data_IF_303982837176
#
_entry.id   IF_303982837176
#
_cell.length_a   1.000
_cell.length_b   1.000
_cell.length_c   1.000
_cell.angle_alpha   90.00
_cell.angle_beta   90.00
_cell.angle_gamma   90.00
#
_symmetry.space_group_name_H-M   'P 1'
#
loop_
_entity.id
_entity.type
_entity.pdbx_description
1 polymer ?
#
# COMPACT_ATOMS: atom_id res chain seq x y z
N UNK A 1 -10.05 -0.42 8.13
CA UNK A 1 -9.62 -1.54 7.24
C UNK A 1 -8.60 -1.62 8.41
N UNK A 2 -8.61 -3.04 9.24
CA UNK A 2 -7.52 -3.27 10.73
C UNK A 2 -6.03 -3.42 9.55
N UNK A 3 -5.10 -3.74 10.36
CA UNK A 3 -3.59 -4.33 9.35
C UNK A 3 -3.76 -5.56 9.84
N UNK A 4 -3.71 -6.67 9.16
CA UNK A 4 -3.33 -8.12 9.45
C UNK A 4 -2.11 -8.41 10.31
N UNK A 5 -0.99 -7.64 9.89
CA UNK A 5 -0.13 -7.68 11.10
C UNK A 5 -0.42 -7.90 12.12
N UNK A 6 -1.31 -6.36 12.91
CA UNK A 6 -0.83 -5.90 13.96
C UNK A 6 -2.34 -6.72 14.81
N UNK A 7 -3.27 -7.36 14.28
CA UNK A 7 -4.12 -8.21 14.63
C UNK A 7 -3.12 -9.96 15.02
N UNK A 8 -2.27 -10.59 14.69
CA UNK A 8 -1.60 -11.34 14.71
C UNK A 8 -0.64 -11.14 15.89
N UNK A 9 0.08 -9.92 15.67
CA UNK A 9 1.11 -9.07 16.78
C UNK A 9 0.30 -9.28 18.19
N UNK A 10 -1.08 -8.33 18.26
CA UNK A 10 -1.69 -8.57 19.22
C UNK A 10 -2.08 -9.23 20.11
N UNK A 11 -2.71 -10.42 19.59
CA UNK A 11 -3.29 -11.86 20.16
C UNK A 11 -2.21 -13.15 20.01
N UNK A 12 -1.24 -13.26 19.31
CA UNK A 12 -0.37 -13.90 18.99
C UNK A 12 0.90 -13.90 19.19
N UNK A 13 1.44 -12.61 18.84
CA UNK A 13 2.69 -12.54 19.14
C UNK A 13 3.42 -11.62 20.28
N UNK A 14 3.87 -10.52 19.91
CA UNK A 14 4.20 -9.23 20.88
C UNK A 14 3.22 -8.94 22.39
N UNK A 15 2.00 -8.65 20.95
CA UNK A 15 1.07 -8.19 22.35
C UNK A 15 0.88 -6.77 21.63
N UNK A 16 0.08 -6.06 22.44
CA UNK A 16 -0.50 -4.78 21.66
C UNK A 16 0.61 -3.65 22.79
N UNK A 17 0.89 -3.28 23.36
CA UNK A 17 1.75 -2.76 24.62
C UNK A 17 3.13 -2.88 23.81
N UNK A 18 3.51 -3.69 23.44
CA UNK A 18 4.66 -4.18 22.47
C UNK A 18 4.53 -3.44 21.26
N UNK A 19 3.88 -4.13 20.60
CA UNK A 19 3.46 -3.61 19.02
C UNK A 19 3.61 -1.89 19.11
N UNK A 20 3.12 -1.15 20.13
CA UNK A 20 2.56 0.08 20.18
C UNK A 20 3.71 0.45 20.28
N UNK A 21 5.15 0.05 20.82
CA UNK A 21 6.03 0.34 21.44
C UNK A 21 6.81 0.71 20.16
N UNK A 22 6.96 -0.27 19.39
CA UNK A 22 7.49 -0.61 18.18
C UNK A 22 7.49 0.17 16.91
N UNK A 23 6.03 0.59 16.89
CA UNK A 23 5.86 1.55 15.73
C UNK A 23 5.87 2.77 16.45
N UNK A 24 5.81 3.51 17.52
CA UNK A 24 6.83 4.43 17.97
C UNK A 24 8.21 4.76 17.59
N UNK A 25 9.12 3.59 17.29
CA UNK A 25 10.41 3.11 16.97
C UNK A 25 10.43 3.70 15.54
N UNK A 26 9.81 3.13 14.85
CA UNK A 26 9.50 3.21 13.33
C UNK A 26 9.32 4.64 12.98
N UNK A 27 8.00 5.94 13.94
CA UNK A 27 7.99 6.52 13.43
C UNK A 27 8.74 7.95 14.37
N UNK A 28 9.49 7.53 15.44
CA UNK A 28 10.58 8.27 15.46
C UNK A 28 11.80 8.17 14.55
N UNK A 29 12.19 7.14 14.02
CA UNK A 29 13.34 6.78 13.14
C UNK A 29 14.75 6.02 13.83
N UNK A 30 14.00 5.59 15.02
CA UNK A 30 14.83 4.83 16.11
C UNK A 30 15.54 3.61 15.08
N UNK A 31 14.13 2.67 15.04
CA UNK A 31 14.82 1.77 14.12
C UNK A 31 14.07 1.88 12.78
N UNK A 32 14.37 0.95 11.84
CA UNK A 32 13.54 0.76 10.59
C UNK A 32 12.44 0.38 10.10
N UNK A 33 11.78 0.60 9.77
CA UNK A 33 10.51 -0.42 9.54
C UNK A 33 10.92 -2.05 9.32
N UNK A 34 11.49 -2.65 8.10
CA UNK A 34 12.10 -3.41 8.48
C UNK A 34 13.16 -4.11 9.42
N UNK A 35 13.66 -3.70 10.28
CA UNK A 35 14.20 -4.25 11.99
C UNK A 35 13.01 -4.58 12.58
N UNK A 36 12.18 -3.51 12.42
CA UNK A 36 10.74 -3.69 13.49
C UNK A 36 10.12 -4.89 13.25
N UNK A 37 9.59 -4.90 11.98
CA UNK A 37 8.75 -5.93 11.65
C UNK A 37 9.52 -7.45 11.42
N UNK A 38 10.79 -7.49 11.02
CA UNK A 38 11.29 -8.67 11.37
C UNK A 38 11.40 -9.11 13.17
N UNK A 39 11.12 -8.31 14.09
CA UNK A 39 10.91 -8.24 15.81
C UNK A 39 9.08 -8.74 15.69
N UNK A 40 8.70 -8.30 14.71
CA UNK A 40 7.43 -8.58 15.15
C UNK A 40 6.61 -10.08 14.61
N UNK A 41 6.98 -9.97 13.53
CA UNK A 41 6.63 -11.34 12.58
C UNK A 41 7.76 -12.48 13.15
N UNK A 42 8.76 -12.37 14.05
CA UNK A 42 9.55 -13.11 14.53
C UNK A 42 9.17 -13.11 15.99
N UNK A 43 8.41 -12.74 16.46
CA UNK A 43 6.81 -13.17 17.95
C UNK A 43 6.12 -13.80 17.64
N UNK A 44 5.94 -14.10 16.39
CA UNK A 44 4.62 -15.41 16.69
C UNK A 44 5.41 -16.81 16.54
N UNK A 45 4.84 -17.72 17.39
CA UNK A 45 5.21 -18.54 17.40
C UNK A 45 3.86 -19.60 17.82
N UNK A 46 3.09 -19.89 16.52
CA UNK A 46 1.82 -20.45 15.92
C UNK A 46 2.08 -20.66 14.67
N UNK A 47 1.58 -22.60 14.44
CA UNK A 47 1.14 -22.70 12.91
C UNK A 47 0.55 -21.53 12.03
N UNK A 48 0.39 -21.13 10.77
CA UNK A 48 -0.13 -20.35 10.04
C UNK A 48 -1.81 -20.34 9.94
N UNK A 49 -2.42 -21.61 10.04
CA UNK A 49 -3.86 -22.13 10.42
C UNK A 49 -4.19 -21.60 11.75
N UNK A 50 -3.51 -21.64 12.62
CA UNK A 50 -4.25 -21.02 13.71
C UNK A 50 -4.11 -20.07 14.04
N UNK A 51 -2.59 -19.17 13.24
CA UNK A 51 -2.73 -18.06 13.13
C UNK A 51 -4.10 -17.36 11.90
N UNK A 52 -4.59 -18.11 11.05
CA UNK A 52 -4.99 -17.69 10.65
C UNK A 52 -7.08 -17.53 11.27
N UNK A 53 -7.23 -18.43 11.93
CA UNK A 53 -8.00 -18.68 13.00
C UNK A 53 -8.49 -17.41 13.97
N UNK A 54 -7.70 -17.01 14.43
CA UNK A 54 -7.31 -16.10 15.26
C UNK A 54 -8.10 -14.29 13.67
N UNK A 55 -7.66 -14.34 12.68
CA UNK A 55 -7.60 -13.20 11.74
C UNK A 55 -9.00 -13.38 11.75
N UNK A 56 -9.65 -14.14 11.06
CA UNK A 56 -11.00 -14.57 10.73
C UNK A 56 -12.07 -13.78 11.77
N UNK A 57 -11.43 -14.00 12.77
CA UNK A 57 -12.90 -13.12 13.46
C UNK A 57 -12.54 -12.26 14.63
N UNK A 58 -11.38 -11.56 14.69
CA UNK A 58 -11.08 -10.41 14.84
C UNK A 58 -10.67 -9.64 13.54
N UNK A 59 -10.48 -9.99 12.33
CA UNK A 59 -10.70 -8.67 10.99
C UNK A 59 -11.48 -8.11 10.71
N UNK A 60 -11.62 -6.46 10.92
CA UNK A 60 -12.96 -5.66 10.55
C UNK A 60 -12.56 -5.89 8.95
N UNK A 61 -13.10 -5.79 7.92
CA UNK A 61 -12.87 -5.31 6.49
C UNK A 61 -13.66 -4.73 5.86
N UNK A 62 -13.37 -3.44 5.36
CA UNK A 62 -14.13 -2.41 4.71
C UNK A 62 -15.25 -3.07 3.78
N UNK A 63 -16.77 -3.00 4.54
CA UNK A 63 -17.85 -3.39 4.14
C UNK A 63 -18.15 -3.36 2.45
N UNK A 64 -17.64 -1.85 2.02
CA UNK A 64 -17.77 -1.83 0.75
C UNK A 64 -16.50 -2.16 -0.21
N UNK A 65 -15.71 -2.56 0.51
CA UNK A 65 -14.48 -3.15 -0.21
C UNK A 65 -15.32 -4.76 -1.32
N UNK A 66 -16.08 -5.26 -1.27
CA UNK A 66 -16.36 -6.54 -2.42
C UNK A 66 -17.35 -5.43 -3.38
N UNK A 67 -18.09 -4.66 -3.04
CA UNK A 67 -18.56 -4.00 -4.07
C UNK A 67 -17.59 -2.87 -5.02
N UNK A 68 -16.77 -2.54 -4.09
CA UNK A 68 -15.72 -2.10 -4.87
C UNK A 68 -15.30 -2.83 -6.23
N UNK A 69 -14.38 -4.19 -5.60
CA UNK A 69 -13.85 -5.16 -6.28
C UNK A 69 -14.59 -5.08 -7.45
N UNK A 70 -15.90 -5.72 -6.83
CA UNK A 70 -16.71 -6.21 -8.37
C UNK A 70 -16.89 -4.76 -9.48
N UNK A 71 -17.13 -3.78 -8.91
CA UNK A 71 -17.24 -2.33 -9.91
C UNK A 71 -15.82 -2.27 -10.53
N UNK A 72 -14.83 -2.46 -10.47
CA UNK A 72 -12.90 -2.76 -10.60
C UNK A 72 -13.65 -3.86 -11.69
N UNK A 73 -13.79 -5.04 -11.63
CA UNK A 73 -14.50 -6.14 -12.53
C UNK A 73 -15.09 -5.07 -13.67
N UNK A 74 -16.25 -4.92 -13.29
CA UNK A 74 -16.96 -4.85 -14.54
C UNK A 74 -16.56 -3.15 -15.29
N UNK A 75 -15.48 -2.84 -14.79
CA UNK A 75 -15.43 -1.57 -15.61
C UNK A 75 -13.74 -1.76 -16.15
N UNK A 76 -13.31 -3.08 -16.43
CA UNK A 76 -11.98 -3.47 -16.79
C UNK A 76 -10.67 -2.39 -16.19
N UNK A 77 -11.10 -2.25 -14.73
CA UNK A 77 -10.47 -1.70 -13.67
C UNK A 77 -8.99 -2.53 -13.34
N UNK A 78 -8.19 -2.42 -13.71
CA UNK A 78 -7.02 -3.11 -13.20
C UNK A 78 -6.95 -3.18 -11.50
N UNK A 79 -7.08 -3.71 -10.62
CA UNK A 79 -7.38 -3.72 -9.02
C UNK A 79 -6.13 -4.80 -8.57
N UNK A 80 -4.60 -4.06 -7.92
CA UNK A 80 -3.91 -4.77 -7.42
C UNK A 80 -3.80 -4.33 -5.64
N UNK A 81 -3.15 -5.06 -4.94
CA UNK A 81 -2.68 -5.03 -3.93
C UNK A 81 -1.46 -4.91 -3.37
N UNK A 82 -0.68 -3.84 -2.95
CA UNK A 82 0.67 -3.23 -2.61
C UNK A 82 0.24 -2.88 -1.13
N UNK A 83 1.08 -4.16 -0.34
CA UNK A 83 1.55 -4.08 1.09
C UNK A 83 2.79 -4.66 1.36
N UNK A 84 3.07 -3.42 2.84
CA UNK A 84 4.47 -3.80 3.65
C UNK A 84 4.23 -5.16 4.61
N UNK A 85 3.09 -6.01 4.58
CA UNK A 85 2.63 -7.35 5.17
C UNK A 85 3.29 -8.44 4.47
N UNK A 86 2.90 -9.41 4.60
CA UNK A 86 3.50 -10.89 4.25
C UNK A 86 2.24 -11.82 3.20
N UNK A 87 2.59 -11.76 2.10
CA UNK A 87 1.77 -12.24 0.71
C UNK A 87 0.90 -13.90 1.13
N UNK A 88 1.64 -14.50 1.65
CA UNK A 88 0.32 -15.81 2.14
C UNK A 88 -0.56 -15.17 3.30
N UNK A 89 -0.37 -14.62 3.99
CA UNK A 89 -1.46 -13.75 4.89
C UNK A 89 -2.41 -13.19 4.02
N UNK A 90 -2.40 -11.97 3.06
CA UNK A 90 -3.09 -11.28 2.50
C UNK A 90 -3.86 -12.43 1.20
N UNK A 91 -3.03 -12.97 0.99
CA UNK A 91 -3.73 -14.09 0.08
C UNK A 91 -5.12 -14.80 0.51
N UNK A 92 -4.49 -15.57 1.65
CA UNK A 92 -5.77 -16.59 2.35
C UNK A 92 -6.89 -15.42 2.82
N UNK A 93 -6.51 -14.17 3.57
CA UNK A 93 -7.71 -13.10 3.93
C UNK A 93 -8.16 -12.68 2.90
N UNK A 94 -7.94 -12.71 1.38
CA UNK A 94 -8.71 -12.49 0.02
C UNK A 94 -9.41 -13.41 -0.39
N UNK A 95 -8.98 -14.79 -0.45
CA UNK A 95 -9.59 -15.56 -0.56
C UNK A 95 -10.64 -16.12 0.11
N UNK A 96 -10.56 -15.86 1.62
CA UNK A 96 -11.87 -16.05 2.18
C UNK A 96 -12.72 -14.79 1.98
N UNK A 97 -12.31 -13.64 1.73
CA UNK A 97 -13.37 -12.82 2.29
C UNK A 97 -14.07 -12.78 0.59
N UNK A 98 -12.93 -12.84 -0.44
CA UNK A 98 -13.87 -11.95 -1.75
C UNK A 98 -14.14 -13.86 -2.22
N UNK A 99 -13.53 -14.56 -1.89
CA UNK A 99 -13.54 -16.07 -2.50
C UNK A 99 -12.52 -16.37 -3.48
N UNK A 100 -12.00 -17.51 -3.59
CA UNK A 100 -11.11 -17.60 -4.65
C UNK A 100 -10.60 -17.20 -6.18
N UNK A 101 -11.90 -17.72 -6.49
CA UNK A 101 -12.30 -16.91 -8.07
C UNK A 101 -12.00 -15.87 -8.15
N UNK A 102 -12.52 -14.70 -7.47
CA UNK A 102 -12.62 -13.38 -6.94
C UNK A 102 -11.51 -12.90 -6.85
N UNK A 103 -10.98 -13.24 -5.64
CA UNK A 103 -9.51 -12.79 -5.19
C UNK A 103 -8.14 -13.56 -6.63
N UNK A 104 -8.22 -14.39 -7.06
CA UNK A 104 -7.16 -14.74 -8.00
C UNK A 104 -7.26 -13.72 -9.44
N UNK A 105 -7.76 -12.83 -8.94
CA UNK A 105 -8.09 -11.43 -10.11
C UNK A 105 -7.35 -9.83 -9.29
N UNK A 106 -6.54 -10.28 -7.94
CA UNK A 106 -5.78 -9.48 -7.41
C UNK A 106 -4.62 -9.69 -7.64
N UNK A 107 -3.84 -8.67 -8.23
CA UNK A 107 -2.36 -8.96 -7.51
C UNK A 107 -2.00 -8.74 -6.54
N UNK A 108 -1.23 -9.44 -5.76
CA UNK A 108 -0.28 -9.06 -4.93
C UNK A 108 1.07 -8.64 -4.68
N UNK A 109 1.18 -7.61 -4.54
CA UNK A 109 2.46 -6.64 -4.47
C UNK A 109 2.95 -6.68 -2.81
N UNK A 110 3.59 -7.87 -2.07
CA UNK A 110 4.08 -7.72 -1.02
C UNK A 110 5.33 -8.40 -0.49
N UNK A 111 6.01 -8.36 0.44
CA UNK A 111 6.78 -9.49 1.21
C UNK A 111 6.54 -10.88 1.12
N UNK A 112 7.12 -12.04 1.21
CA UNK A 112 6.96 -13.07 0.70
C UNK A 112 7.46 -13.40 2.30
N UNK A 113 6.87 -15.00 2.79
CA UNK A 113 7.26 -15.47 4.12
C UNK A 113 7.77 -16.90 4.21
N UNK A 114 8.34 -17.18 5.15
CA UNK A 114 8.92 -18.46 5.07
C UNK A 114 8.28 -19.00 7.02
N UNK A 115 7.32 -19.93 6.76
CA UNK A 115 6.68 -20.41 8.20
C UNK A 115 6.86 -21.06 8.36
N UNK A 116 7.44 -22.01 9.67
CA UNK A 116 7.82 -23.48 9.39
C UNK A 116 6.48 -23.67 9.87
N UNK A 117 6.21 -24.99 9.28
CA UNK A 117 4.69 -26.31 9.92
C UNK A 117 4.35 -25.94 10.95
N UNK A 118 5.16 -26.35 12.06
CA UNK A 118 5.47 -25.84 13.40
C UNK A 118 4.93 -24.79 14.24
N UNK A 119 5.25 -23.88 13.20
CA UNK A 119 4.83 -22.19 13.74
C UNK A 119 5.80 -21.49 14.55
N UNK A 120 6.72 -22.42 14.36
CA UNK A 120 7.87 -22.25 15.88
C UNK A 120 8.77 -20.72 15.23
N UNK A 121 8.60 -20.83 14.09
CA UNK A 121 9.39 -19.35 13.01
C UNK A 121 8.25 -18.92 12.32
N UNK A 122 8.08 -17.63 12.08
CA UNK A 122 7.30 -16.61 11.30
C UNK A 122 8.64 -15.63 10.32
N UNK A 123 9.45 -16.01 9.25
CA UNK A 123 10.71 -15.18 8.75
C UNK A 123 10.16 -14.75 7.77
N UNK A 124 9.66 -13.10 7.58
CA UNK A 124 9.91 -12.53 5.95
C UNK A 124 10.88 -12.41 5.55
N UNK A 125 10.23 -12.96 3.77
CA UNK A 125 11.17 -12.61 2.63
C UNK A 125 10.78 -11.46 1.83
N UNK A 126 12.07 -10.18 2.26
CA UNK A 126 12.16 -9.06 1.85
C UNK A 126 11.74 -8.80 0.26
N UNK A 127 10.85 -8.01 -0.19
CA UNK A 127 10.49 -7.87 -1.61
C UNK A 127 11.80 -7.23 -2.17
N UNK A 128 12.32 -5.95 -1.15
CA UNK A 128 13.49 -4.86 -1.68
C UNK A 128 14.06 -4.93 -0.67
N UNK A 129 15.53 -5.01 -1.17
CA UNK A 129 16.80 -4.55 -0.31
C UNK A 129 17.07 -2.89 0.60
N UNK A 130 16.10 -2.99 1.24
CA UNK A 130 15.67 -1.51 1.67
C UNK A 130 15.45 -1.37 2.86
N UNK A 131 15.43 -0.26 4.26
CA UNK A 131 14.67 -0.07 5.35
C UNK A 131 13.72 -0.35 5.51
N UNK A 132 13.29 -0.50 4.25
CA UNK A 132 11.44 -0.31 4.31
C UNK A 132 11.04 -1.88 4.20
N UNK A 133 11.88 -2.82 3.58
CA UNK A 133 11.32 -4.22 3.12
C UNK A 133 10.69 -4.22 1.90
N UNK A 134 9.48 -3.16 1.64
CA UNK A 134 8.69 -3.14 0.44
C UNK A 134 8.66 -1.65 0.30
N UNK A 135 9.85 -1.07 -0.56
CA UNK A 135 9.20 0.43 -1.26
C UNK A 135 8.17 0.17 -2.24
N UNK A 136 7.17 0.47 -1.47
CA UNK A 136 6.00 0.77 -2.30
C UNK A 136 6.00 2.01 -3.70
N UNK A 137 6.69 2.63 -3.93
CA UNK A 137 7.09 3.68 -4.78
C UNK A 137 7.49 3.41 -5.94
N UNK A 138 8.64 2.07 -5.40
CA UNK A 138 9.49 1.29 -6.86
C UNK A 138 8.71 0.61 -7.38
N UNK A 139 7.43 -0.27 -6.47
CA UNK A 139 6.57 -1.54 -7.32
C UNK A 139 5.25 -0.74 -8.20
N UNK A 140 4.96 1.06 -7.71
CA UNK A 140 4.44 1.68 -8.34
C UNK A 140 4.75 1.72 -9.25
N UNK A 141 6.03 2.19 -9.39
CA UNK A 141 6.72 2.40 -10.79
C UNK A 141 7.13 1.12 -11.77
N UNK A 142 7.05 -0.25 -11.44
CA UNK A 142 7.55 -0.86 -12.13
C UNK A 142 5.93 -1.61 -12.85
N UNK A 143 4.88 -1.26 -12.19
CA UNK A 143 3.44 -1.49 -12.02
C UNK A 143 2.86 -0.50 -13.53
N UNK A 144 3.45 1.00 -13.15
CA UNK A 144 3.49 2.02 -13.98
C UNK A 144 3.63 1.49 -15.72
N UNK A 145 5.16 1.26 -15.07
CA UNK A 145 6.03 0.44 -16.56
C UNK A 145 5.71 -0.79 -17.25
N UNK A 146 4.31 -1.48 -16.58
CA UNK A 146 4.24 -3.03 -17.15
C UNK A 146 2.64 -2.06 -17.37
N UNK A 147 2.17 -1.66 -17.28
CA UNK A 147 0.83 -0.92 -17.48
C UNK A 147 0.89 0.26 -18.95
N UNK A 148 2.13 0.45 -19.13
CA UNK A 148 2.36 1.37 -20.26
C UNK A 148 2.59 0.20 -21.41
N UNK A 149 3.52 -0.86 -20.87
CA UNK A 149 3.55 -1.32 -22.18
C UNK A 149 2.19 -2.55 -22.93
N UNK A 150 1.49 -2.65 -22.04
CA UNK A 150 -0.04 -2.81 -22.42
C UNK A 150 -0.87 -1.82 -23.19
N UNK A 151 -0.33 -0.78 -22.78
CA UNK A 151 -1.27 0.44 -23.50
C UNK A 151 -1.25 0.41 -24.90
N UNK A 152 -2.47 0.80 -25.81
CA UNK A 152 -2.38 0.89 -26.71
C UNK A 152 -1.36 2.18 -27.49
N UNK A 153 -0.78 2.58 -28.46
CA UNK A 153 0.46 3.34 -28.91
C UNK A 153 -0.02 4.38 -28.59
N UNK A 154 -1.37 5.30 -28.07
CA UNK A 154 -1.27 6.41 -27.87
C UNK A 154 -2.36 6.56 -26.24
N UNK A 155 -2.86 5.53 -25.71
CA UNK A 155 -3.19 5.52 -24.26
C UNK A 155 -1.68 5.58 -23.14
N UNK A 156 -2.76 6.12 -22.06
CA UNK A 156 -1.40 6.14 -20.87
C UNK A 156 -2.73 5.70 -19.63
N UNK A 157 -2.01 4.92 -18.74
CA UNK A 157 -2.94 4.55 -17.87
C UNK A 157 -3.08 5.65 -16.41
N UNK A 158 -3.98 6.16 -16.30
CA UNK A 158 -3.98 6.70 -15.09
C UNK A 158 -3.99 5.42 -13.20
N UNK A 159 -2.79 5.97 -12.86
CA UNK A 159 -2.41 4.93 -11.65
C UNK A 159 -2.98 5.81 -10.58
N UNK A 160 -3.98 5.08 -9.87
CA UNK A 160 -4.89 5.41 -8.44
C UNK A 160 -4.05 4.94 -7.60
N UNK A 161 -4.00 5.28 -6.45
CA UNK A 161 -2.96 4.79 -5.05
C UNK A 161 -3.94 5.44 -4.03
N UNK A 162 -4.46 4.08 -3.25
CA UNK A 162 -5.56 4.51 -1.94
C UNK A 162 -4.52 3.46 -1.07
N UNK A 163 -4.37 4.47 0.20
CA UNK A 163 -3.52 4.30 0.97
C UNK A 163 -4.31 5.04 2.48
N UNK A 164 -3.77 4.73 3.64
CA UNK A 164 -3.28 5.11 5.03
C UNK A 164 -2.00 5.35 5.59
N UNK A 165 -1.35 4.34 5.38
CA UNK A 165 -0.49 4.13 6.48
C UNK A 165 0.98 4.82 6.42
N UNK A 166 1.83 4.37 7.11
CA UNK A 166 3.28 5.11 7.33
C UNK A 166 4.02 4.30 5.92
N UNK A 167 4.25 2.94 5.99
CA UNK A 167 4.69 2.50 4.57
C UNK A 167 3.85 3.23 3.39
N UNK A 168 3.17 3.69 3.13
CA UNK A 168 2.41 4.62 2.04
C UNK A 168 2.98 6.32 1.68
N UNK A 169 3.61 6.70 2.16
CA UNK A 169 4.17 7.42 1.98
C UNK A 169 5.06 8.06 0.76
N UNK A 170 6.13 6.87 0.62
CA UNK A 170 6.91 7.06 -0.73
C UNK A 170 6.31 7.29 -1.47
N UNK A 171 4.77 6.06 -1.80
CA UNK A 171 3.92 5.67 -2.89
C UNK A 171 3.55 6.98 -3.32
N UNK A 172 2.98 8.09 -2.38
CA UNK A 172 1.88 9.42 -2.28
C UNK A 172 2.38 10.18 -3.38
N UNK A 173 3.77 10.26 -4.00
CA UNK A 173 3.96 10.99 -4.98
C UNK A 173 4.10 10.62 -6.40
N UNK A 174 4.04 9.32 -6.08
CA UNK A 174 3.80 8.09 -7.62
C UNK A 174 2.33 8.42 -8.02
N UNK A 175 1.56 8.37 -7.41
CA UNK A 175 0.29 8.48 -7.98
C UNK A 175 0.24 9.78 -8.95
N UNK A 176 -1.20 9.32 -9.79
CA UNK A 176 -2.02 10.35 -10.64
C UNK A 176 -3.19 10.76 -9.56
N UNK A 177 -3.45 10.27 -9.24
CA UNK A 177 -5.14 10.39 -7.85
C UNK A 177 -4.22 9.64 -6.71
N UNK A 178 -4.34 10.14 -5.51
CA UNK A 178 -4.36 9.69 -4.31
C UNK A 178 -5.44 10.08 -3.33
N UNK A 179 -5.86 8.82 -2.98
CA UNK A 179 -7.09 8.77 -1.95
C UNK A 179 -6.01 8.37 -0.51
N UNK A 180 -6.33 9.16 0.84
CA UNK A 180 -5.44 9.21 1.79
C UNK A 180 -6.94 8.73 2.83
N UNK A 181 -7.13 7.74 3.58
CA UNK A 181 -8.04 7.97 4.14
C UNK A 181 -7.99 8.48 5.85
N UNK A 182 -8.94 8.89 5.99
CA UNK A 182 -8.89 10.36 7.14
C UNK A 182 -9.18 10.05 8.28
N UNK A 183 -8.61 11.25 8.93
CA UNK A 183 -7.64 11.22 10.23
C UNK A 183 -6.24 10.35 10.48
N UNK A 184 -5.31 9.54 9.44
CA UNK A 184 -4.66 8.62 9.66
C UNK A 184 -3.25 9.40 8.93
N UNK A 185 -1.89 8.69 9.21
CA UNK A 185 -0.82 9.05 9.01
C UNK A 185 -0.44 10.14 8.01
N UNK A 186 -1.08 9.22 6.77
CA UNK A 186 -0.94 9.51 4.93
C UNK A 186 -1.89 10.85 4.40
N UNK A 187 -3.04 10.95 5.04
CA UNK A 187 -3.27 12.23 5.45
C UNK A 187 -2.78 13.51 5.82
N UNK A 188 -2.11 13.11 7.49
CA UNK A 188 -1.62 13.97 7.93
C UNK A 188 -0.25 14.61 6.86
N UNK A 189 0.80 13.15 6.62
CA UNK A 189 1.98 13.91 5.95
C UNK A 189 0.99 14.31 4.29
N UNK A 190 0.33 14.37 3.75
CA UNK A 190 -0.77 14.98 2.83
C UNK A 190 -0.72 16.44 2.77
N UNK A 191 -1.42 16.75 3.65
CA UNK A 191 -1.41 18.47 4.42
C UNK A 191 0.23 18.76 4.53
N UNK A 192 1.15 18.00 5.53
CA UNK A 192 2.18 18.53 5.52
C UNK A 192 3.13 19.32 4.21
N UNK A 193 2.74 17.95 3.18
CA UNK A 193 4.26 18.10 1.98
C UNK A 193 3.18 18.79 0.75
N UNK A 194 1.70 19.51 1.22
CA UNK A 194 0.65 19.80 0.19
C UNK A 194 0.92 19.15 -0.97
N UNK A 195 0.97 17.50 -0.64
CA UNK A 195 0.42 16.70 -1.80
C UNK A 195 -1.00 16.48 -2.20
N UNK A 196 -1.94 16.64 -3.22
CA UNK A 196 -3.23 16.40 -3.65
C UNK A 196 -3.95 15.17 -2.79
N UNK A 197 -4.75 15.35 -2.61
CA UNK A 197 -5.48 14.03 -2.30
C UNK A 197 -6.84 14.02 -2.08
N UNK A 198 -7.29 12.95 -1.88
CA UNK A 198 -8.87 13.23 -1.83
C UNK A 198 -9.16 11.91 -0.81
N UNK A 199 -9.86 12.55 0.77
CA UNK A 199 -9.96 12.10 2.36
C UNK A 199 -11.23 11.06 1.90
N UNK A 200 -11.32 9.76 2.20
CA UNK A 200 -12.13 8.60 2.39
C UNK A 200 -12.24 7.87 3.58
N UNK A 201 -13.23 7.75 3.97
CA UNK A 201 -13.32 7.13 5.12
C UNK A 201 -13.69 5.31 4.70
N UNK A 202 -14.52 5.16 3.38
CA UNK A 202 -14.70 3.43 2.98
C UNK A 202 -14.73 3.39 1.07
N UNK A 203 -14.73 2.41 1.25
CA UNK A 203 -14.42 1.74 -0.05
C UNK A 203 -15.60 2.49 -0.63
N UNK A 204 -16.53 1.94 -0.31
CA UNK A 204 -17.88 3.28 -1.21
C UNK A 204 -17.42 4.45 -1.32
N UNK A 205 -17.00 5.25 -0.57
CA UNK A 205 -16.22 6.68 -0.90
C UNK A 205 -15.24 6.66 -2.38
N UNK A 206 -14.70 5.79 -2.21
CA UNK A 206 -13.54 5.62 -3.39
C UNK A 206 -14.24 4.97 -4.46
N UNK A 207 -15.22 4.56 -4.92
CA UNK A 207 -15.71 3.82 -5.73
C UNK A 207 -16.48 4.79 -6.53
N UNK A 208 -18.00 5.69 -5.46
CA UNK A 208 -18.15 6.90 -5.89
C UNK A 208 -16.97 8.28 -6.51
N UNK A 209 -15.79 8.08 -6.06
CA UNK A 209 -15.23 8.96 -6.52
C UNK A 209 -14.45 8.68 -7.83
N UNK A 210 -13.97 7.30 -8.01
CA UNK A 210 -13.60 6.96 -9.29
C UNK A 210 -14.37 7.07 -10.33
N UNK A 211 -15.94 6.55 -9.97
CA UNK A 211 -17.08 7.05 -11.08
C UNK A 211 -16.81 8.49 -11.63
N UNK A 212 -17.01 9.61 -10.52
CA UNK A 212 -16.80 10.86 -10.86
C UNK A 212 -15.44 10.87 -11.42
N UNK A 213 -14.53 10.51 -11.17
CA UNK A 213 -13.21 10.61 -12.27
C UNK A 213 -13.26 9.83 -13.74
N UNK A 214 -13.80 8.77 -13.88
CA UNK A 214 -14.18 8.23 -15.51
C UNK A 214 -15.29 9.07 -15.99
N UNK A 215 -16.13 9.64 -15.23
CA UNK A 215 -17.18 10.65 -16.05
C UNK A 215 -16.28 12.05 -16.72
N UNK A 216 -15.95 12.74 -15.55
CA UNK A 216 -14.99 13.91 -15.93
C UNK A 216 -13.82 13.25 -17.30
N UNK A 217 -12.91 12.07 -17.39
CA UNK A 217 -12.43 11.59 -18.05
C UNK A 217 -12.90 11.53 -19.59
N UNK A 218 -14.02 10.48 -19.84
CA UNK A 218 -14.80 10.85 -21.06
C UNK A 218 -15.18 11.71 -21.64
N UNK A 219 -15.81 13.23 -20.75
CA UNK A 219 -16.57 14.70 -20.67
C UNK A 219 -14.93 15.40 -21.77
N UNK A 220 -13.75 15.20 -21.31
CA UNK A 220 -12.65 15.82 -21.43
C UNK A 220 -11.71 14.89 -22.53
N UNK A 221 -11.66 13.89 -22.79
CA UNK A 221 -10.67 13.20 -23.55
C UNK A 221 -11.43 11.94 -24.36
N UNK A 222 -12.68 11.72 -24.14
CA UNK A 222 -13.39 10.89 -25.01
C UNK A 222 -13.10 9.68 -25.17
N UNK A 223 -12.20 9.53 -23.56
CA UNK A 223 -11.32 7.88 -23.34
C UNK A 223 -10.50 7.65 -24.18
N UNK A 224 -9.60 8.91 -24.79
CA UNK A 224 -8.54 8.07 -25.42
C UNK A 224 -7.39 9.48 -25.14
N UNK A 225 -6.18 8.72 -25.42
CA UNK A 225 -4.90 9.78 -25.01
C UNK A 225 -4.29 9.72 -23.41
N UNK A 226 -4.17 11.03 -23.01
CA UNK A 226 -3.65 11.40 -21.30
C UNK A 226 -4.94 11.72 -20.78
N UNK A 227 -4.88 10.63 -19.64
CA UNK A 227 -5.99 11.14 -18.35
C UNK A 227 -6.00 12.46 -18.20
N UNK A 228 -7.48 13.29 -17.76
CA UNK A 228 -7.52 14.15 -17.71
C UNK A 228 -6.42 14.88 -16.21
N UNK A 229 -6.62 13.74 -15.48
CA UNK A 229 -6.12 13.67 -14.02
C UNK A 229 -4.40 13.31 -14.13
N UNK A 230 -4.04 13.17 -15.30
CA UNK A 230 -2.64 12.84 -15.05
C UNK A 230 -1.85 13.57 -14.50
N UNK A 231 -0.73 13.32 -14.02
CA UNK A 231 -0.06 13.87 -13.10
C UNK A 231 1.75 13.71 -13.51
N UNK A 232 2.14 15.01 -14.31
CA UNK A 232 3.03 15.12 -14.67
C UNK A 232 4.33 15.30 -14.14
N UNK A 233 4.10 15.55 -12.74
CA UNK A 233 4.93 15.28 -11.42
C UNK A 233 5.86 14.09 -10.96
N UNK A 234 4.30 13.13 -10.90
CA UNK A 234 4.58 11.64 -10.65
C UNK A 234 5.64 11.38 -12.02
N UNK A 235 5.87 12.39 -12.90
CA UNK A 235 6.83 11.79 -13.77
C UNK A 235 8.30 12.62 -14.00
N UNK A 236 8.28 13.81 -12.90
CA UNK A 236 9.53 14.40 -12.28
C UNK A 236 10.29 14.02 -11.47
N UNK A 237 9.50 13.73 -10.57
CA UNK A 237 10.18 12.51 -9.34
C UNK A 237 11.30 11.27 -10.18
N UNK A 238 10.82 10.83 -11.11
CA UNK A 238 11.33 9.64 -12.26
C UNK A 238 12.66 10.15 -12.44
N UNK A 239 12.89 11.56 -13.08
CA UNK A 239 14.23 11.88 -13.41
C UNK A 239 15.33 12.22 -12.17
N UNK A 240 14.85 12.79 -11.19
CA UNK A 240 15.46 13.06 -10.00
C UNK A 240 16.15 11.73 -8.62
N UNK A 241 15.16 10.86 -8.87
CA UNK A 241 15.30 9.51 -8.15
C UNK A 241 16.23 8.37 -8.92
N UNK A 242 16.27 8.73 -10.09
CA UNK A 242 17.28 8.07 -10.98
C UNK A 242 18.85 8.60 -10.57
N UNK A 243 19.49 10.03 -10.21
CA UNK A 243 20.35 10.57 -10.24
C UNK A 243 20.62 11.14 -8.35
N UNK A 244 19.73 10.27 -7.46
CA UNK A 244 19.68 10.49 -6.26
C UNK A 244 19.41 9.21 -5.36
N UNK A 245 20.04 8.51 -5.76
CA UNK A 245 20.22 6.93 -4.50
C UNK A 245 21.19 7.07 -3.62
N UNK A 246 20.90 8.39 -2.87
CA UNK A 246 21.16 9.38 -1.72
C UNK A 246 20.50 9.50 -0.68
N UNK A 247 20.62 8.28 0.02
CA UNK A 247 20.73 8.22 1.91
C UNK A 247 19.55 8.95 2.49
N UNK A 248 18.38 8.47 3.20
CA UNK A 248 17.11 9.10 4.35
C UNK A 248 17.39 9.61 5.35
N UNK A 249 18.95 10.04 5.78
CA UNK A 249 18.89 10.60 6.89
C UNK A 249 18.78 11.91 7.16
N UNK A 250 18.72 12.15 5.57
CA UNK A 250 18.73 14.37 5.34
C UNK A 250 17.13 14.51 5.93
N UNK A 251 16.10 13.99 6.14
CA UNK A 251 15.02 14.08 6.77
C UNK A 251 14.68 14.87 8.05
N UNK A 252 15.31 14.23 9.14
CA UNK A 252 15.53 14.42 10.72
C UNK A 252 16.19 15.87 10.92
N UNK A 253 17.30 15.98 10.06
CA UNK A 253 17.74 17.77 10.26
C UNK A 253 17.29 18.83 9.68
N UNK A 254 16.37 19.52 10.17
CA UNK A 254 15.88 20.65 10.41
C UNK A 254 16.58 22.04 10.62
N UNK A 255 17.98 21.72 10.36
CA UNK A 255 18.76 23.38 10.16
C UNK A 255 19.45 23.47 9.14
N UNK A 256 19.12 24.53 8.76
CA UNK A 256 20.28 25.42 7.51
C UNK A 256 20.13 24.74 6.18
N UNK A 257 19.20 25.80 5.48
CA UNK A 257 19.72 26.22 4.17
C UNK A 257 20.08 25.83 2.70
N UNK A 258 19.01 26.32 1.78
CA UNK A 258 19.31 26.77 0.79
C UNK A 258 19.51 26.23 -0.30
N UNK A 259 18.63 26.93 -1.62
CA UNK A 259 19.38 27.05 -2.89
C UNK A 259 20.09 25.30 -3.49
N UNK A 260 19.17 24.79 -4.51
CA UNK A 260 18.68 25.24 -6.30
C UNK A 260 17.57 24.32 -6.49
#
# INVERSE_FOLDING_TARGET
MQDTGHVLFDNLGCGEKRRQLLDQQIKTGERSFREVSEEMWGSLRVPFEDGFTVMEKELDIDSGFREFHDFCLANDIQFNVISAGLKPILRRVLDTFLGEKAASQIQIVANDAEIHPDGSQWKPIWRHESELGHDKALSMKEGRAQAAELAEDDEMPLIIFIGDGVSDLPAAREADVLFARKGLRLEEYCVENQIPYTGFDSFTDVKREIQAIMKEDQEKTGGVGKPARFNPRANMWRRVSSRQSVCWRAIMDSRNKCLL
#
